data_IF_066734762919
#
_entry.id   IF_066734762919
#
_cell.length_a   1.000
_cell.length_b   1.000
_cell.length_c   1.000
_cell.angle_alpha   90.00
_cell.angle_beta   90.00
_cell.angle_gamma   90.00
#
_symmetry.space_group_name_H-M   'P 1'
#
loop_
_entity.id
_entity.type
_entity.pdbx_description
1 polymer ?
#
# COMPACT_ATOMS: atom_id res chain seq x y z
N UNK A 1 -4.41 -18.18 -11.04
CA UNK A 1 -5.23 -17.98 -10.91
C UNK A 1 -4.99 -18.13 -8.92
N UNK A 2 -5.45 -17.08 -7.94
CA UNK A 2 -5.11 -16.77 -6.60
C UNK A 2 -6.55 -16.93 -5.89
N UNK A 3 -6.46 -17.79 -5.11
CA UNK A 3 -7.60 -18.39 -3.63
C UNK A 3 -7.69 -17.77 -2.77
N UNK A 4 -8.33 -16.63 -2.39
CA UNK A 4 -8.68 -16.18 -0.53
C UNK A 4 -9.54 -16.65 -0.18
N UNK A 5 -9.58 -16.88 1.20
CA UNK A 5 -10.79 -17.00 2.14
C UNK A 5 -10.56 -16.20 2.98
N UNK A 6 -12.01 -15.04 3.35
CA UNK A 6 -12.16 -14.57 4.17
C UNK A 6 -13.19 -15.27 5.54
N UNK A 7 -12.85 -14.77 6.80
CA UNK A 7 -13.98 -15.79 7.35
C UNK A 7 -14.31 -13.77 8.69
N UNK A 8 -15.65 -13.67 8.91
CA UNK A 8 -15.68 -12.99 10.26
C UNK A 8 -15.51 -14.01 11.64
N UNK A 9 -14.77 -13.29 12.14
CA UNK A 9 -14.32 -13.62 13.85
C UNK A 9 -15.50 -13.45 14.85
N UNK A 10 -16.29 -12.17 14.55
CA UNK A 10 -17.28 -11.38 15.33
C UNK A 10 -16.22 -10.53 16.28
N UNK A 11 -17.19 -9.72 17.07
CA UNK A 11 -15.95 -8.72 17.43
C UNK A 11 -15.30 -7.31 16.28
N UNK A 12 -15.94 -7.29 15.40
CA UNK A 12 -15.80 -6.50 13.70
C UNK A 12 -14.70 -6.91 13.40
N UNK A 13 -13.97 -8.27 13.79
CA UNK A 13 -12.87 -8.72 13.31
C UNK A 13 -12.87 -9.69 12.78
N UNK A 14 -12.27 -9.87 10.93
CA UNK A 14 -11.37 -10.95 10.33
C UNK A 14 -10.92 -11.44 9.81
N UNK A 15 -10.73 -12.53 9.22
CA UNK A 15 -9.36 -12.88 8.72
C UNK A 15 -9.48 -13.62 7.16
N UNK A 16 -8.38 -13.39 7.00
CA UNK A 16 -7.93 -13.42 5.33
C UNK A 16 -6.79 -14.74 5.45
N UNK A 17 -6.90 -15.58 4.08
CA UNK A 17 -6.03 -17.15 4.48
C UNK A 17 -5.88 -16.69 2.97
N UNK A 18 -4.52 -16.56 2.51
CA UNK A 18 -3.62 -16.89 1.15
C UNK A 18 -3.87 -18.67 0.86
N UNK A 19 -4.88 -19.25 0.21
CA UNK A 19 -5.51 -20.51 0.07
C UNK A 19 -3.63 -21.05 -0.27
N UNK A 20 -3.09 -20.66 -0.96
CA UNK A 20 -1.71 -21.41 -1.71
C UNK A 20 -0.87 -21.55 -0.66
N UNK A 21 -0.55 -20.55 0.23
CA UNK A 21 0.85 -20.22 0.87
C UNK A 21 0.32 -20.41 2.32
N UNK A 22 -1.24 -20.66 2.80
CA UNK A 22 -1.29 -20.79 4.20
C UNK A 22 -0.98 -19.24 4.70
N UNK A 23 -0.34 -18.49 4.30
CA UNK A 23 -0.25 -17.06 4.92
C UNK A 23 -1.50 -16.44 5.65
N UNK A 24 -1.53 -15.52 6.09
CA UNK A 24 -2.91 -15.54 7.11
C UNK A 24 -2.65 -13.42 7.48
N UNK A 25 -3.85 -13.15 7.30
CA UNK A 25 -3.93 -11.33 8.30
C UNK A 25 -5.32 -11.42 8.35
N UNK A 26 -5.01 -10.38 9.34
CA UNK A 26 -6.08 -10.53 10.37
C UNK A 26 -6.79 -9.01 10.40
N UNK A 27 -8.01 -8.40 10.10
CA UNK A 27 -8.25 -7.15 10.01
C UNK A 27 -9.45 -6.58 11.18
N UNK A 28 -9.59 -5.62 11.82
CA UNK A 28 -10.41 -4.98 12.75
C UNK A 28 -11.31 -3.91 11.88
N UNK A 29 -12.07 -3.62 12.44
CA UNK A 29 -12.86 -2.18 12.13
C UNK A 29 -12.00 -0.77 12.95
N UNK A 30 -12.17 0.02 11.86
CA UNK A 30 -11.30 1.12 12.27
C UNK A 30 -11.92 2.16 13.67
N UNK A 31 -11.44 2.96 14.76
CA UNK A 31 -12.15 3.55 15.99
C UNK A 31 -12.97 4.58 14.99
N UNK A 32 -12.41 4.80 14.05
CA UNK A 32 -13.56 6.23 13.79
C UNK A 32 -15.00 5.30 12.80
N UNK A 33 -15.06 4.56 12.97
CA UNK A 33 -16.12 3.41 12.42
C UNK A 33 -16.45 1.90 13.51
N UNK A 34 -16.47 2.15 14.66
CA UNK A 34 -17.39 0.80 15.94
C UNK A 34 -16.06 0.32 16.03
N UNK A 35 -14.95 0.03 15.49
CA UNK A 35 -14.07 -0.89 15.67
C UNK A 35 -12.92 -0.36 17.03
N UNK A 36 -12.11 -1.00 17.50
CA UNK A 36 -10.54 -1.13 18.18
C UNK A 36 -9.49 -0.39 17.85
N UNK A 37 -9.53 -0.63 16.05
CA UNK A 37 -7.99 -0.40 16.09
C UNK A 37 -6.94 -0.94 16.04
N UNK A 38 -7.34 -2.24 16.42
CA UNK A 38 -5.99 -2.86 17.02
C UNK A 38 -5.42 -3.85 15.85
N UNK A 39 -5.28 -3.65 14.89
CA UNK A 39 -4.78 -4.21 13.78
C UNK A 39 -5.39 -3.56 12.20
N UNK A 40 -5.30 -3.79 10.96
CA UNK A 40 -5.47 -3.30 9.88
C UNK A 40 -7.19 -3.34 9.83
N UNK A 41 -7.12 -2.05 9.49
CA UNK A 41 -8.86 -2.21 8.97
C UNK A 41 -8.95 -2.20 7.62
N UNK A 42 -10.07 -2.83 6.22
CA UNK A 42 -9.58 -3.18 5.27
C UNK A 42 -9.72 -2.30 4.27
N UNK A 43 -10.08 -1.17 4.80
CA UNK A 43 -9.53 0.36 3.92
C UNK A 43 -7.96 0.36 4.30
N UNK A 44 -7.68 0.42 5.53
CA UNK A 44 -5.89 0.27 5.37
C UNK A 44 -5.04 -0.88 4.85
N UNK A 45 -5.62 -2.24 4.27
CA UNK A 45 -5.17 -2.80 3.58
C UNK A 45 -5.23 -2.69 1.79
N UNK A 46 -6.08 -1.95 1.66
CA UNK A 46 -6.08 -0.89 0.71
C UNK A 46 -5.19 -0.01 0.14
N UNK A 47 -5.00 0.54 1.01
CA UNK A 47 -3.93 1.26 1.15
C UNK A 47 -2.66 0.87 1.28
N UNK A 48 -2.12 -0.22 1.87
CA UNK A 48 -0.76 -1.25 1.97
C UNK A 48 -0.90 -1.88 0.96
N UNK A 49 -1.65 -2.16 0.25
CA UNK A 49 -1.83 -2.94 -1.28
C UNK A 49 -1.09 -1.93 -2.24
N UNK A 50 -1.40 -0.52 -2.15
CA UNK A 50 -0.64 0.34 -3.15
C UNK A 50 0.63 0.51 -2.64
N UNK A 51 1.00 0.97 -1.24
CA UNK A 51 2.46 0.83 -1.18
C UNK A 51 3.25 -0.14 -1.04
N UNK A 52 3.23 -1.26 -0.93
CA UNK A 52 3.78 -2.63 -1.46
C UNK A 52 4.15 -2.91 -2.49
N UNK A 53 3.24 -2.57 -3.29
CA UNK A 53 3.05 -2.71 -4.74
C UNK A 53 3.79 -1.94 -5.66
N UNK A 54 3.63 -0.32 -5.04
CA UNK A 54 4.92 0.85 -5.62
C UNK A 54 6.34 0.14 -4.96
N UNK A 55 6.64 -0.17 -3.67
CA UNK A 55 8.05 -0.78 -3.49
C UNK A 55 8.76 -2.20 -4.48
N UNK A 56 7.58 -3.10 -4.63
CA UNK A 56 7.62 -3.98 -5.58
C UNK A 56 8.01 -3.88 -7.10
N UNK A 57 7.37 -2.94 -7.68
CA UNK A 57 7.67 -2.91 -8.74
C UNK A 57 8.62 -2.26 -9.33
N UNK A 58 9.25 -1.22 -8.23
CA UNK A 58 9.88 -0.52 -8.67
C UNK A 58 11.28 -1.64 -8.09
N UNK A 59 11.01 -2.84 -7.49
CA UNK A 59 12.45 -3.31 -6.54
C UNK A 59 12.61 -4.29 -8.27
N UNK A 60 11.35 -5.05 -8.69
CA UNK A 60 11.35 -5.80 -9.88
C UNK A 60 12.17 -4.79 -10.98
N UNK A 61 11.80 -3.58 -11.22
CA UNK A 61 12.41 -3.17 -12.08
C UNK A 61 13.98 -2.59 -12.19
N UNK A 62 14.53 -2.56 -10.70
CA UNK A 62 16.00 -2.26 -10.12
C UNK A 62 16.69 -3.11 -10.50
N UNK A 63 15.82 -4.52 -10.15
CA UNK A 63 16.79 -5.64 -10.03
C UNK A 63 17.11 -6.15 -11.72
N UNK A 64 16.39 -6.01 -12.63
CA UNK A 64 16.29 -5.77 -14.30
C UNK A 64 17.91 -4.98 -14.68
N UNK A 65 17.99 -4.22 -14.01
CA UNK A 65 18.95 -3.04 -14.21
C UNK A 65 20.13 -3.21 -12.80
N UNK A 66 20.27 -4.49 -12.07
CA UNK A 66 21.47 -4.61 -11.88
C UNK A 66 21.54 -3.79 -10.26
N UNK A 67 20.27 -3.31 -9.65
CA UNK A 67 20.81 -2.76 -8.40
C UNK A 67 19.62 -3.34 -7.46
N UNK A 68 19.87 -3.27 -5.86
CA UNK A 68 19.37 -3.68 -5.00
C UNK A 68 18.32 -2.29 -4.53
N UNK A 69 17.23 -2.27 -4.50
CA UNK A 69 16.24 -1.12 -3.40
C UNK A 69 16.30 -1.19 -1.86
N UNK A 70 17.26 -2.50 -1.40
CA UNK A 70 17.19 -2.97 0.07
C UNK A 70 17.45 -0.95 0.61
N UNK A 71 16.90 -0.75 1.19
CA UNK A 71 16.63 0.85 2.20
C UNK A 71 15.82 1.69 2.17
N UNK A 72 15.08 1.41 1.35
CA UNK A 72 13.94 1.87 0.73
C UNK A 72 13.04 1.95 1.19
N UNK A 73 12.08 2.79 1.91
CA UNK A 73 10.78 2.35 2.54
C UNK A 73 9.68 3.24 2.11
N UNK A 74 8.46 3.43 2.49
CA UNK A 74 7.50 4.87 2.21
C UNK A 74 6.60 4.49 3.43
N UNK A 75 6.04 5.56 3.79
CA UNK A 75 5.01 5.87 4.51
C UNK A 75 3.81 6.25 4.05
N UNK A 76 2.22 5.92 4.61
CA UNK A 76 1.28 6.00 3.69
C UNK A 76 0.41 6.67 4.75
N UNK A 77 0.02 7.75 4.38
CA UNK A 77 -1.07 8.39 5.26
C UNK A 77 -2.46 8.48 4.41
N UNK A 78 -4.09 7.83 5.28
CA UNK A 78 -5.18 7.41 4.32
C UNK A 78 -6.24 8.49 5.30
N UNK A 79 -6.67 8.84 4.32
CA UNK A 79 -7.79 9.97 4.78
C UNK A 79 -9.38 9.60 3.93
N UNK A 80 -10.22 9.58 4.92
CA UNK A 80 -11.60 9.01 4.52
C UNK A 80 -12.00 10.35 4.33
N UNK A 81 -13.54 9.77 3.34
CA UNK A 81 -14.58 11.60 3.73
C UNK A 81 -15.08 11.98 5.20
N UNK A 82 -15.61 12.74 5.14
CA UNK A 82 -16.59 13.49 6.43
C UNK A 82 -17.83 13.08 6.40
N UNK A 83 -18.36 12.29 5.06
CA UNK A 83 -19.69 12.49 4.73
C UNK A 83 -20.18 11.36 5.11
N UNK A 84 -21.61 10.69 4.68
CA UNK A 84 -21.98 9.39 5.17
C UNK A 84 -22.09 8.29 4.41
N UNK A 85 -21.67 8.60 2.94
CA UNK A 85 -20.89 7.38 1.71
C UNK A 85 -18.95 7.64 2.26
N UNK A 86 -19.25 7.07 3.25
CA UNK A 86 -17.72 6.49 3.75
C UNK A 86 -16.55 5.79 2.26
N UNK A 87 -15.97 6.59 1.92
CA UNK A 87 -14.50 6.58 0.82
C UNK A 87 -13.31 7.05 1.71
N UNK A 88 -12.40 6.56 0.73
CA UNK A 88 -11.33 6.77 0.75
C UNK A 88 -10.93 8.34 0.30
N UNK A 89 -10.76 9.41 0.55
CA UNK A 89 -10.48 10.60 -0.43
C UNK A 89 -9.28 10.48 -0.88
N UNK A 90 -7.90 10.47 -0.14
CA UNK A 90 -6.81 10.22 -0.47
C UNK A 90 -5.69 9.83 0.04
N UNK A 91 -4.59 9.48 -0.37
CA UNK A 91 -3.34 8.74 0.23
C UNK A 91 -2.51 9.79 -0.29
N UNK A 92 -1.42 9.95 1.01
CA UNK A 92 -0.63 10.63 1.07
C UNK A 92 0.85 9.05 1.30
N UNK A 93 1.67 9.41 0.04
CA UNK A 93 2.86 8.51 0.36
C UNK A 93 3.99 9.35 0.31
N UNK A 94 5.19 9.42 1.18
CA UNK A 94 6.47 9.96 1.03
C UNK A 94 7.36 8.54 1.13
N UNK A 95 7.66 8.65 -0.10
CA UNK A 95 9.02 7.28 -0.26
C UNK A 95 10.36 8.13 0.11
N UNK A 96 11.29 7.47 0.64
CA UNK A 96 12.56 7.52 1.36
C UNK A 96 13.57 6.64 0.59
N UNK A 97 14.09 7.55 0.14
CA UNK A 97 15.35 6.79 -0.98
C UNK A 97 17.06 7.30 0.05
N UNK A 98 18.03 6.44 0.06
CA UNK A 98 19.02 6.73 0.49
C UNK A 98 19.78 7.82 -0.21
N UNK A 99 20.58 8.47 0.60
CA UNK A 99 21.26 9.99 -0.09
C UNK A 99 22.28 9.46 -0.64
N UNK A 100 22.90 8.29 -0.99
CA UNK A 100 23.59 7.75 -1.67
C UNK A 100 23.69 7.65 -2.52
N UNK A 101 21.65 7.68 -3.20
CA UNK A 101 21.23 7.15 -4.48
C UNK A 101 21.26 8.43 -6.10
N UNK A 102 21.98 8.04 -6.77
CA UNK A 102 22.10 9.18 -8.30
C UNK A 102 21.15 9.50 -7.82
N UNK A 103 21.13 10.74 -8.78
CA UNK A 103 19.29 11.18 -9.55
C UNK A 103 18.63 10.76 -10.95
N UNK A 104 19.92 9.80 -11.85
CA UNK A 104 19.54 8.79 -12.59
C UNK A 104 18.64 7.90 -12.15
N UNK A 105 18.75 7.22 -10.85
CA UNK A 105 18.24 6.27 -10.33
C UNK A 105 17.16 6.36 -9.72
N UNK A 106 16.76 7.43 -9.20
CA UNK A 106 15.62 8.02 -8.97
C UNK A 106 15.05 8.26 -10.10
N UNK A 107 15.38 9.01 -10.94
CA UNK A 107 14.26 9.26 -11.89
C UNK A 107 13.50 7.85 -12.84
N UNK A 108 14.87 6.37 -12.90
CA UNK A 108 14.11 5.79 -13.25
C UNK A 108 12.87 4.86 -12.23
N UNK A 109 13.32 4.97 -10.90
CA UNK A 109 12.80 4.67 -9.98
C UNK A 109 11.19 5.47 -9.84
N UNK A 110 10.91 6.60 -10.40
CA UNK A 110 9.80 7.57 -10.36
C UNK A 110 9.21 7.01 -12.01
N UNK A 111 9.75 6.64 -12.85
CA UNK A 111 9.09 6.08 -13.76
C UNK A 111 8.70 4.85 -13.29
N UNK A 112 9.60 3.59 -13.07
CA UNK A 112 9.11 2.48 -12.36
C UNK A 112 7.57 1.96 -11.83
N UNK A 113 7.82 3.92 -10.79
CA UNK A 113 6.19 3.27 -10.20
C UNK A 113 5.45 3.71 -10.75
N UNK A 114 5.54 3.77 -12.06
CA UNK A 114 3.85 3.90 -12.63
C UNK A 114 3.51 3.17 -13.54
N UNK A 115 4.17 2.00 -13.30
CA UNK A 115 3.43 0.61 -13.97
C UNK A 115 2.87 0.16 -12.51
N UNK A 116 2.46 0.84 -11.56
CA UNK A 116 1.81 -0.01 -10.54
C UNK A 116 0.55 -0.78 -10.91
N UNK A 117 0.51 -2.12 -11.28
CA UNK A 117 -0.99 -2.57 -11.09
C UNK A 117 -2.00 -2.17 -10.52
N UNK A 118 -2.13 -2.02 -8.91
CA UNK A 118 -2.19 -1.54 -7.59
C UNK A 118 -3.39 -0.40 -8.19
N UNK A 119 -2.06 0.77 -8.42
CA UNK A 119 -2.61 2.22 -8.58
C UNK A 119 -3.83 2.06 -9.96
N UNK A 120 -3.37 1.19 -11.09
CA UNK A 120 -4.40 1.05 -12.53
C UNK A 120 -5.90 0.62 -11.89
N UNK A 121 -6.08 -0.19 -10.84
CA UNK A 121 -7.39 -0.81 -10.42
C UNK A 121 -8.34 -0.01 -9.19
N UNK A 122 -7.47 1.34 -8.51
CA UNK A 122 -8.03 2.26 -7.88
C UNK A 122 -8.65 3.05 -8.85
N UNK A 123 -9.74 3.56 -7.74
CA UNK A 123 -10.79 4.16 -8.36
C UNK A 123 -10.00 5.79 -8.63
N UNK A 124 -10.36 6.23 -9.55
CA UNK A 124 -9.88 7.79 -10.42
C UNK A 124 -10.01 8.63 -9.34
N UNK A 125 -10.87 8.55 -8.41
CA UNK A 125 -11.83 9.65 -7.26
C UNK A 125 -10.98 10.00 -6.05
N UNK A 126 -9.69 9.07 -5.91
CA UNK A 126 -8.79 8.77 -4.65
C UNK A 126 -7.77 9.98 -5.34
N UNK A 127 -7.70 10.90 -4.27
CA UNK A 127 -6.46 11.66 -4.78
C UNK A 127 -5.09 11.01 -3.98
N UNK A 128 -4.09 10.49 -4.99
CA UNK A 128 -2.79 9.86 -4.46
C UNK A 128 -1.89 10.85 -5.04
N UNK A 129 -1.39 11.21 -3.35
CA UNK A 129 -0.11 12.04 -3.89
C UNK A 129 0.93 11.42 -3.25
N UNK A 130 2.20 11.39 -3.68
CA UNK A 130 3.82 10.87 -3.58
C UNK A 130 4.42 12.08 -3.80
N UNK A 131 5.26 11.94 -2.55
CA UNK A 131 6.50 12.98 -2.20
C UNK A 131 7.58 12.16 -2.29
N UNK A 132 8.56 12.76 -2.62
CA UNK A 132 9.98 11.93 -2.75
C UNK A 132 11.13 12.42 -2.39
N UNK A 133 11.69 11.84 -0.78
CA UNK A 133 12.92 12.34 0.02
C UNK A 133 14.08 11.33 -0.28
N UNK A 134 15.17 12.46 -0.55
CA UNK A 134 16.54 11.43 -0.77
C UNK A 134 17.19 11.89 0.78
N UNK A 135 17.27 10.83 1.41
CA UNK A 135 17.72 11.11 3.07
C UNK A 135 18.79 9.86 3.48
#
# INVERSE_FOLDING_TARGET
MTKLKCSYLGNLNCEAVHLQSGSLIRTDAPLDHCGKGESFSPTDLLATSLGTCLLTIMAIKAKSEGFDLKGIYLNIEKLMTQNSERKIKELNIDIFIPESTSNETIDFLKKASKECPVTRNLSQEIDIKISWHNE
#
